data_IF_807963271693
#
_entry.id   IF_807963271693
#
_cell.length_a   1.000
_cell.length_b   1.000
_cell.length_c   1.000
_cell.angle_alpha   90.00
_cell.angle_beta   90.00
_cell.angle_gamma   90.00
#
_symmetry.space_group_name_H-M   'P 1'
#
loop_
_entity.id
_entity.type
_entity.pdbx_description
1 polymer ?
#
# COMPACT_ATOMS: atom_id res chain seq x y z
N UNK A 1 25.57 9.90 4.85
CA UNK A 1 25.11 10.62 5.49
C UNK A 1 24.23 11.73 4.91
N UNK A 2 24.34 12.28 4.01
CA UNK A 2 23.57 13.54 3.50
C UNK A 2 22.33 12.82 2.51
N UNK A 3 22.15 11.42 2.27
CA UNK A 3 21.68 10.97 1.07
C UNK A 3 20.57 10.61 1.99
N UNK A 4 20.73 9.57 2.74
CA UNK A 4 19.62 9.50 3.79
C UNK A 4 18.62 10.34 4.48
N UNK A 5 19.21 11.75 4.25
CA UNK A 5 17.72 12.98 4.38
C UNK A 5 16.86 13.27 3.29
N UNK A 6 17.29 12.69 2.21
CA UNK A 6 16.51 13.33 1.08
C UNK A 6 15.35 12.91 0.82
N UNK A 7 15.03 11.87 1.42
CA UNK A 7 13.07 11.22 1.02
C UNK A 7 12.23 12.32 2.47
N UNK A 8 12.88 12.99 3.56
CA UNK A 8 12.62 13.28 4.57
C UNK A 8 12.27 14.87 3.76
N UNK A 9 13.98 15.01 2.97
CA UNK A 9 13.58 16.79 2.44
C UNK A 9 12.66 16.76 1.55
N UNK A 10 12.05 15.82 0.50
CA UNK A 10 11.18 15.81 0.02
C UNK A 10 9.52 16.44 0.20
N UNK A 11 9.68 15.29 1.44
CA UNK A 11 8.07 15.20 2.39
C UNK A 11 8.05 16.26 2.59
N UNK A 12 9.32 17.25 3.84
CA UNK A 12 8.90 18.17 3.89
C UNK A 12 8.38 19.32 3.01
N UNK A 13 9.35 19.61 1.70
CA UNK A 13 8.83 20.46 0.80
C UNK A 13 7.47 19.93 0.20
N UNK A 14 6.54 19.19 0.45
CA UNK A 14 5.39 18.72 -0.26
C UNK A 14 4.24 18.33 1.04
N UNK A 15 4.64 18.72 2.28
CA UNK A 15 3.82 18.55 3.22
C UNK A 15 2.15 18.31 2.65
N UNK A 16 1.28 19.35 2.22
CA UNK A 16 0.04 19.17 2.01
C UNK A 16 -0.21 18.32 1.01
N UNK A 17 0.77 17.61 0.06
CA UNK A 17 0.61 16.69 -1.13
C UNK A 17 0.61 15.03 -0.05
N UNK A 18 1.49 14.96 1.02
CA UNK A 18 1.93 13.86 1.56
C UNK A 18 0.57 13.89 2.51
N UNK A 19 0.12 14.93 3.26
CA UNK A 19 -1.45 14.60 3.95
C UNK A 19 -2.55 14.32 3.10
N UNK A 20 -2.15 14.75 1.77
CA UNK A 20 -3.43 14.22 0.96
C UNK A 20 -3.44 13.20 0.52
N UNK A 21 -2.44 12.25 0.32
CA UNK A 21 -1.83 11.17 0.36
C UNK A 21 -2.60 10.59 1.29
N UNK A 22 -1.77 10.38 2.61
CA UNK A 22 -2.45 10.02 3.83
C UNK A 22 -3.82 9.61 3.73
N UNK A 23 -4.33 11.22 3.85
CA UNK A 23 -5.86 11.10 4.01
C UNK A 23 -6.56 10.25 2.72
N UNK A 24 -6.03 9.98 1.98
CA UNK A 24 -6.27 9.18 0.73
C UNK A 24 -6.53 7.57 1.46
N UNK A 25 -5.27 7.52 1.43
CA UNK A 25 -5.42 6.03 1.56
C UNK A 25 -6.17 5.34 2.73
N UNK A 26 -6.00 6.07 3.89
CA UNK A 26 -6.15 5.57 5.26
C UNK A 26 -7.82 6.32 5.23
N UNK A 27 -8.46 6.86 4.62
CA UNK A 27 -9.39 7.75 4.68
C UNK A 27 -10.38 6.54 3.39
N UNK A 28 -10.04 6.17 2.24
CA UNK A 28 -10.53 5.52 1.57
C UNK A 28 -10.78 4.37 1.91
N UNK A 29 -9.52 3.43 2.75
CA UNK A 29 -9.79 2.32 3.05
C UNK A 29 -10.91 2.19 4.50
N UNK A 30 -10.90 3.26 5.35
CA UNK A 30 -11.95 3.59 6.02
C UNK A 30 -13.19 3.42 5.49
N UNK A 31 -13.81 4.08 4.71
CA UNK A 31 -14.95 4.35 3.93
C UNK A 31 -15.27 2.73 3.75
N UNK A 32 -14.27 2.00 2.98
CA UNK A 32 -14.97 0.56 2.14
C UNK A 32 -15.26 -0.21 3.83
N UNK A 33 -13.82 -0.05 4.80
CA UNK A 33 -14.45 -1.17 6.23
C UNK A 33 -16.25 -0.55 6.67
N UNK A 34 -16.24 0.66 6.56
CA UNK A 34 -17.65 1.45 7.00
C UNK A 34 -18.39 1.05 6.06
N UNK A 35 -18.31 0.92 4.78
CA UNK A 35 -19.09 0.24 3.77
C UNK A 35 -19.81 -1.05 4.04
N UNK A 36 -18.78 -1.92 4.32
CA UNK A 36 -19.21 -3.60 4.64
C UNK A 36 -20.14 -3.59 6.09
N UNK A 37 -19.27 -2.87 7.33
CA UNK A 37 -20.08 -2.90 8.35
C UNK A 37 -21.63 -2.60 7.88
N UNK A 38 -22.09 -1.60 7.24
CA UNK A 38 -23.43 -1.56 7.17
C UNK A 38 -24.40 -2.23 5.39
N UNK A 39 -23.04 -2.51 5.03
CA UNK A 39 -23.80 -4.09 3.86
C UNK A 39 -22.96 -5.16 4.05
N UNK A 40 -22.99 -5.89 4.93
CA UNK A 40 -22.34 -7.17 5.11
C UNK A 40 -22.41 -7.96 3.57
N UNK A 41 -22.98 -8.16 3.04
CA UNK A 41 -23.17 -8.43 1.33
C UNK A 41 -22.23 -8.21 0.68
N UNK A 42 -21.71 -7.17 0.88
CA UNK A 42 -20.35 -6.42 -0.04
C UNK A 42 -19.27 -7.40 0.17
N UNK A 43 -18.84 -7.47 1.21
CA UNK A 43 -18.24 -8.61 2.69
C UNK A 43 -18.20 -10.11 1.68
N UNK A 44 -19.46 -10.44 1.83
CA UNK A 44 -19.75 -11.93 1.29
C UNK A 44 -19.33 -11.85 -0.05
N UNK A 45 -19.25 -11.09 -0.82
CA UNK A 45 -19.01 -11.09 -2.63
C UNK A 45 -17.98 -11.04 -2.96
N UNK A 46 -17.07 -10.10 -2.12
CA UNK A 46 -15.97 -10.13 -2.42
C UNK A 46 -14.71 -11.23 -1.87
N UNK A 47 -15.02 -11.81 -1.03
CA UNK A 47 -14.63 -13.33 -0.17
C UNK A 47 -15.25 -14.24 -1.33
N UNK A 48 -15.93 -14.43 -1.73
CA UNK A 48 -16.28 -15.31 -2.63
C UNK A 48 -15.77 -15.50 -4.21
N UNK A 49 -15.26 -14.40 -4.42
CA UNK A 49 -14.76 -14.09 -5.70
C UNK A 49 -13.06 -14.45 -5.94
N UNK A 50 -12.48 -14.36 -4.60
CA UNK A 50 -11.48 -14.35 -3.75
C UNK A 50 -10.88 -16.41 -3.64
N UNK A 51 -11.53 -16.63 -3.86
CA UNK A 51 -12.00 -18.03 -3.31
C UNK A 51 -12.09 -18.66 -4.93
N UNK A 52 -12.19 -18.22 -5.70
CA UNK A 52 -12.26 -19.31 -6.87
C UNK A 52 -11.19 -18.72 -7.98
N UNK A 53 -10.09 -17.32 -7.04
CA UNK A 53 -8.72 -17.39 -7.72
C UNK A 53 -7.40 -17.88 -6.90
N UNK A 54 -7.96 -19.39 -6.88
CA UNK A 54 -6.71 -20.42 -6.49
C UNK A 54 -5.65 -19.65 -5.36
N UNK A 55 -5.64 -18.39 -4.47
CA UNK A 55 -4.78 -17.81 -3.92
C UNK A 55 -4.43 -18.33 -2.66
N UNK A 56 -5.74 -19.65 -1.92
CA UNK A 56 -5.90 -20.16 -0.90
C UNK A 56 -4.43 -21.69 -0.67
N UNK A 57 -4.25 -21.75 -1.94
CA UNK A 57 -3.20 -23.28 -1.90
C UNK A 57 -2.00 -22.58 -1.91
N UNK A 58 -1.52 -21.69 -2.01
CA UNK A 58 0.22 -21.03 -2.32
C UNK A 58 0.23 -20.59 -0.80
N UNK A 59 -0.90 -20.33 0.10
CA UNK A 59 -0.19 -19.74 1.37
C UNK A 59 -0.08 -20.90 2.21
N UNK A 60 -1.03 -22.25 2.03
CA UNK A 60 -0.79 -23.65 2.90
C UNK A 60 0.62 -23.99 2.64
N UNK A 61 1.01 -23.64 1.14
CA UNK A 61 2.80 -24.28 1.46
C UNK A 61 3.73 -23.56 1.83
N UNK A 62 3.20 -21.93 2.15
CA UNK A 62 4.31 -21.26 2.72
C UNK A 62 4.29 -20.85 4.33
N UNK A 63 3.08 -21.25 4.87
CA UNK A 63 3.27 -21.20 6.27
C UNK A 63 4.22 -22.50 7.09
N UNK A 64 5.04 -23.04 6.36
CA UNK A 64 6.11 -23.92 7.00
C UNK A 64 6.89 -22.86 7.24
N UNK A 65 7.08 -22.13 6.36
CA UNK A 65 8.59 -21.40 7.22
C UNK A 65 8.23 -19.70 7.12
N UNK A 66 8.26 -18.68 7.72
CA UNK A 66 7.60 -17.21 8.40
C UNK A 66 8.18 -16.58 7.34
N UNK A 67 9.92 -16.97 6.97
CA UNK A 67 11.07 -15.87 6.31
C UNK A 67 10.22 -15.86 4.73
N UNK A 68 10.00 -17.09 4.00
CA UNK A 68 9.52 -17.18 2.88
C UNK A 68 8.18 -17.12 2.54
N UNK A 69 7.40 -17.14 3.83
CA UNK A 69 5.73 -16.38 3.82
C UNK A 69 6.24 -14.85 3.79
N UNK A 70 7.29 -14.44 4.49
CA UNK A 70 7.55 -12.66 4.82
C UNK A 70 8.00 -12.18 3.39
N UNK A 71 8.54 -13.28 2.45
CA UNK A 71 9.46 -12.43 1.42
C UNK A 71 8.46 -12.47 0.47
N UNK A 72 6.99 -13.13 0.12
CA UNK A 72 5.76 -13.27 -0.46
C UNK A 72 4.83 -12.17 -0.05
N UNK A 73 5.12 -11.95 1.10
CA UNK A 73 4.32 -10.26 1.45
C UNK A 73 4.47 -9.11 0.62
N UNK A 74 6.45 -9.15 1.24
CA UNK A 74 6.71 -8.20 0.75
C UNK A 74 6.75 -8.22 -0.83
N UNK A 75 6.99 -9.11 -1.72
CA UNK A 75 6.95 -9.49 -3.18
C UNK A 75 5.28 -9.07 -3.86
N UNK A 76 4.32 -9.36 -2.92
CA UNK A 76 3.67 -9.04 -3.40
C UNK A 76 2.49 -7.45 -3.49
N UNK A 77 3.13 -6.83 -2.52
CA UNK A 77 2.96 -5.08 -2.22
C UNK A 77 3.53 -5.05 -2.70
N UNK A 78 5.19 -5.27 -3.25
CA UNK A 78 6.09 -4.11 -3.76
C UNK A 78 5.10 -4.42 -5.01
N UNK A 79 5.52 -5.49 -5.56
CA UNK A 79 5.07 -5.61 -7.42
C UNK A 79 3.54 -5.25 -7.34
N UNK A 80 2.44 -5.68 -6.60
CA UNK A 80 1.19 -5.95 -6.99
C UNK A 80 0.47 -4.23 -6.71
N UNK A 81 0.88 -4.12 -5.25
CA UNK A 81 0.35 -2.39 -5.48
C UNK A 81 1.15 -1.28 -5.78
N UNK A 82 2.41 -1.47 -5.17
CA UNK A 82 3.30 -0.02 -5.22
C UNK A 82 4.18 -0.01 -6.60
N UNK A 83 4.03 -1.21 -7.61
CA UNK A 83 4.89 -1.01 -8.60
C UNK A 83 3.57 -1.08 -9.80
N UNK A 84 2.83 -2.05 -9.93
CA UNK A 84 1.65 -1.81 -11.20
C UNK A 84 0.43 -1.56 -11.10
N UNK A 85 0.16 -1.27 -9.41
CA UNK A 85 -1.06 -0.54 -9.60
C UNK A 85 -1.02 1.48 -8.66
N UNK A 86 0.47 1.56 -8.27
CA UNK A 86 0.73 2.76 -8.04
C UNK A 86 1.51 3.54 -9.29
N UNK A 87 2.98 3.03 -9.33
CA UNK A 87 4.14 3.50 -10.37
C UNK A 87 3.84 3.53 -11.69
N UNK A 88 3.46 2.48 -12.31
CA UNK A 88 3.56 1.90 -13.64
C UNK A 88 2.13 2.65 -14.21
N UNK A 89 0.77 3.08 -13.86
CA UNK A 89 0.13 3.20 -14.42
C UNK A 89 0.25 4.95 -14.03
N UNK A 90 0.91 5.67 -13.07
CA UNK A 90 1.03 6.90 -13.07
C UNK A 90 3.04 7.44 -13.95
N UNK A 91 3.34 6.71 -14.66
CA UNK A 91 4.16 6.35 -15.50
C UNK A 91 4.02 6.67 -16.84
N UNK A 92 2.43 6.45 -16.95
CA UNK A 92 1.69 6.17 -18.38
C UNK A 92 0.92 7.22 -18.75
N UNK A 93 0.44 7.76 -17.28
CA UNK A 93 -0.71 8.50 -17.30
C UNK A 93 -0.97 9.68 -16.16
N UNK A 94 -0.38 10.84 -16.08
CA UNK A 94 0.04 11.25 -14.51
C UNK A 94 -0.86 10.97 -13.39
N UNK A 95 -0.50 11.15 -12.67
CA UNK A 95 -1.69 10.61 -11.36
C UNK A 95 -2.50 9.23 -11.55
N UNK A 96 -2.21 8.70 -12.58
CA UNK A 96 -3.55 7.41 -12.76
C UNK A 96 -3.26 6.89 -11.29
N UNK A 97 -1.94 5.97 -11.08
CA UNK A 97 -1.73 5.18 -10.11
C UNK A 97 -2.53 5.43 -8.51
N UNK A 98 -2.73 7.14 -8.10
CA UNK A 98 -3.10 7.34 -7.05
C UNK A 98 -4.82 7.06 -7.21
N UNK A 99 -5.89 7.43 -8.13
CA UNK A 99 -6.88 6.76 -8.51
C UNK A 99 -6.64 5.34 -8.13
N UNK A 100 -6.19 4.23 -8.86
CA UNK A 100 -6.14 3.23 -9.18
C UNK A 100 -5.69 2.22 -7.31
N UNK A 101 -4.70 2.98 -6.82
CA UNK A 101 -5.03 2.76 -5.80
C UNK A 101 -5.88 2.96 -4.58
N UNK A 102 -6.58 4.15 -4.82
CA UNK A 102 -8.16 4.23 -3.73
C UNK A 102 -8.95 3.55 -4.38
N UNK A 103 -9.46 3.05 -5.33
CA UNK A 103 -9.75 1.94 -5.44
C UNK A 103 -9.35 0.67 -4.73
N UNK A 104 -8.27 0.14 -5.17
CA UNK A 104 -8.12 -0.75 -4.00
C UNK A 104 -7.73 -0.72 -2.87
N UNK A 105 -7.39 0.81 -2.53
CA UNK A 105 -7.47 0.56 -0.69
C UNK A 105 -9.31 0.61 0.00
N UNK A 106 -10.36 1.33 -1.32
CA UNK A 106 -12.06 0.51 -0.88
C UNK A 106 -11.93 -0.89 -1.20
N UNK A 107 -11.43 -1.64 -1.53
CA UNK A 107 -11.79 -2.79 -1.64
C UNK A 107 -10.97 -3.85 -0.32
N UNK A 108 -9.95 -3.37 -0.03
CA UNK A 108 -9.28 -3.65 0.69
C UNK A 108 -10.11 -3.54 1.69
N UNK A 109 -10.64 -2.56 2.09
CA UNK A 109 -11.38 -2.05 3.54
C UNK A 109 -12.52 -2.80 3.89
N UNK A 110 -13.23 -2.94 2.57
CA UNK A 110 -14.54 -3.73 2.27
C UNK A 110 -13.99 -5.39 3.18
N UNK A 111 -13.17 -5.54 2.08
CA UNK A 111 -12.68 -7.21 2.44
C UNK A 111 -12.26 -7.25 3.82
N UNK A 112 -11.57 -6.45 4.10
CA UNK A 112 -10.92 -6.84 6.23
C UNK A 112 -12.09 -5.99 7.08
N UNK A 113 -13.04 -5.47 6.47
CA UNK A 113 -14.23 -5.05 7.65
C UNK A 113 -14.44 -6.29 8.73
N UNK A 114 -14.93 -5.78 10.03
CA UNK A 114 -14.20 -6.63 10.71
C UNK A 114 -15.96 -6.62 10.89
N UNK A 115 -16.75 -7.60 10.40
CA UNK A 115 -18.27 -8.27 10.31
C UNK A 115 -18.50 -8.91 10.78
N UNK A 116 -17.76 -10.05 11.43
CA UNK A 116 -17.83 -11.29 12.49
C UNK A 116 -16.69 -11.05 13.22
N UNK A 117 -16.68 -11.78 14.17
CA UNK A 117 -15.67 -12.32 15.42
C UNK A 117 -14.52 -12.65 15.33
N UNK A 118 -14.51 -13.60 14.28
CA UNK A 118 -13.18 -14.23 13.61
C UNK A 118 -12.21 -13.04 12.70
N UNK A 119 -13.39 -12.36 12.06
CA UNK A 119 -12.38 -11.45 11.72
C UNK A 119 -11.75 -10.09 12.01
N UNK A 120 -12.49 -9.71 13.13
CA UNK A 120 -12.31 -8.96 14.67
C UNK A 120 -11.13 -9.23 15.19
N UNK A 121 -11.01 -10.63 15.38
CA UNK A 121 -9.81 -11.39 15.88
C UNK A 121 -8.50 -11.55 14.89
N UNK A 122 -9.00 -11.66 13.90
CA UNK A 122 -7.52 -11.20 12.67
C UNK A 122 -7.29 -9.83 12.24
N UNK A 123 -7.92 -8.76 12.61
CA UNK A 123 -7.41 -7.96 12.56
C UNK A 123 -6.81 -6.93 13.70
N UNK A 124 -6.42 -7.66 15.02
CA UNK A 124 -5.80 -6.91 15.68
C UNK A 124 -4.68 -6.75 15.80
N UNK A 125 -3.94 -8.26 15.59
CA UNK A 125 -2.54 -7.78 14.96
C UNK A 125 -2.19 -7.71 13.73
N UNK A 126 -3.45 -7.91 12.22
CA UNK A 126 -3.17 -7.33 11.28
C UNK A 126 -3.53 -5.73 10.81
N UNK A 127 -3.86 -4.86 11.96
CA UNK A 127 -4.21 -3.59 12.25
C UNK A 127 -3.07 -3.25 11.90
N UNK A 128 -1.77 -3.65 12.63
CA UNK A 128 0.00 -3.02 12.76
C UNK A 128 0.47 -3.29 11.30
N UNK A 129 0.42 -3.83 10.52
CA UNK A 129 0.46 -4.55 9.75
C UNK A 129 -0.18 -3.00 8.40
N UNK A 130 -1.35 -3.09 8.37
CA UNK A 130 -1.98 -2.21 7.62
C UNK A 130 -1.40 -0.59 8.13
N UNK A 131 -1.35 -0.24 8.99
CA UNK A 131 -0.50 1.19 9.44
C UNK A 131 0.68 0.99 8.63
N UNK A 132 1.27 0.17 9.05
CA UNK A 132 2.49 -0.24 8.44
C UNK A 132 3.01 0.04 6.58
N UNK A 133 1.83 -0.78 6.20
CA UNK A 133 1.75 -0.58 4.69
C UNK A 133 0.85 0.60 4.01
N UNK A 134 0.30 1.15 4.45
CA UNK A 134 -0.72 2.18 4.19
C UNK A 134 0.25 3.50 4.10
N UNK A 135 1.11 3.59 5.27
CA UNK A 135 2.16 4.65 4.90
C UNK A 135 3.68 4.21 4.04
N UNK A 136 3.97 3.08 3.62
CA UNK A 136 4.13 2.54 2.11
C UNK A 136 3.82 3.18 1.27
N UNK A 137 2.34 2.78 0.66
CA UNK A 137 1.87 2.90 -0.02
C UNK A 137 1.50 4.46 -0.32
N UNK A 138 1.27 5.68 1.09
CA UNK A 138 1.26 6.76 0.93
C UNK A 138 2.45 7.82 0.50
N UNK A 139 3.69 7.10 0.48
CA UNK A 139 5.04 7.59 0.19
C UNK A 139 5.11 7.40 -1.20
N UNK A 140 4.99 6.06 -2.32
CA UNK A 140 4.73 5.83 -3.39
C UNK A 140 3.72 6.28 -4.48
N UNK A 141 2.54 6.99 -3.69
CA UNK A 141 1.36 7.87 -4.31
C UNK A 141 2.25 9.39 -4.05
N UNK A 142 2.87 9.73 -3.18
CA UNK A 142 3.11 10.88 -3.02
C UNK A 142 4.75 11.15 -4.41
N UNK A 143 5.45 9.97 -4.70
CA UNK A 143 6.13 9.72 -5.97
C UNK A 143 5.37 9.80 -7.26
N UNK A 144 4.30 8.88 -7.19
CA UNK A 144 3.71 9.23 -8.29
C UNK A 144 3.25 10.55 -8.80
N UNK A 145 2.88 11.20 -7.62
CA UNK A 145 2.00 13.08 -7.37
C UNK A 145 2.85 13.46 -7.92
N UNK A 146 4.46 13.78 -7.49
CA UNK A 146 5.36 14.31 -7.77
C UNK A 146 5.51 13.80 -9.18
N UNK A 147 5.83 12.58 -9.77
CA UNK A 147 6.04 12.61 -11.09
C UNK A 147 4.87 12.82 -12.09
N UNK A 148 4.20 12.99 -12.02
CA UNK A 148 2.82 13.85 -12.75
C UNK A 148 2.85 15.10 -12.35
N UNK A 149 3.21 15.98 -11.48
CA UNK A 149 3.36 17.33 -11.35
C UNK A 149 4.58 17.74 -12.25
N UNK A 150 5.85 17.08 -11.77
CA UNK A 150 6.76 17.31 -12.43
C UNK A 150 6.99 17.06 -13.98
N UNK A 151 5.79 16.46 -14.73
CA UNK A 151 5.62 15.91 -15.81
C UNK A 151 5.23 16.97 -16.51
N UNK A 152 3.96 17.49 -15.96
CA UNK A 152 2.94 18.43 -16.56
C UNK A 152 3.68 19.67 -16.18
N UNK A 153 4.06 20.13 -15.36
CA UNK A 153 5.24 21.29 -15.12
C UNK A 153 6.05 21.76 -14.71
N UNK A 154 7.06 21.14 -15.58
CA UNK A 154 8.68 21.05 -15.24
C UNK A 154 9.14 22.42 -14.43
N UNK A 155 8.38 23.74 -14.94
CA UNK A 155 9.00 24.92 -13.76
C UNK A 155 8.98 24.56 -12.50
N UNK A 156 8.23 23.40 -12.05
CA UNK A 156 7.96 23.43 -10.63
C UNK A 156 9.43 22.34 -10.13
N UNK A 157 10.27 21.87 -11.07
CA UNK A 157 11.24 21.17 -10.28
C UNK A 157 12.50 22.04 -11.15
N UNK A 158 12.24 23.18 -11.47
CA UNK A 158 13.31 23.94 -11.99
C UNK A 158 14.04 22.95 -13.42
N UNK A 159 12.77 21.99 -14.51
CA UNK A 159 13.17 21.80 -15.37
C UNK A 159 12.69 22.64 -16.51
N UNK A 160 13.76 22.65 -17.47
CA UNK A 160 13.86 23.33 -18.57
C UNK A 160 12.60 22.66 -19.61
N UNK A 161 12.38 21.49 -19.18
CA UNK A 161 11.65 20.88 -20.86
C UNK A 161 10.73 19.54 -19.66
N UNK A 162 9.71 19.12 -20.20
CA UNK A 162 8.64 17.89 -19.77
C UNK A 162 9.93 16.47 -19.49
N UNK A 163 11.01 16.39 -20.67
CA UNK A 163 11.23 15.07 -20.79
C UNK A 163 12.20 15.00 -19.59
N UNK A 164 13.11 16.32 -19.18
CA UNK A 164 13.82 16.29 -17.82
C UNK A 164 13.06 16.62 -16.64
N UNK A 165 11.41 17.01 -16.57
CA UNK A 165 10.75 17.32 -15.53
C UNK A 165 10.35 15.82 -15.30
N UNK A 166 10.27 15.19 -16.43
CA UNK A 166 9.76 13.62 -16.06
C UNK A 166 11.07 12.87 -15.04
N UNK A 167 12.39 13.19 -16.05
CA UNK A 167 13.43 12.39 -15.36
C UNK A 167 13.89 12.38 -13.74
N UNK A 168 13.17 13.85 -13.31
CA UNK A 168 13.42 14.44 -12.26
C UNK A 168 12.59 13.93 -11.28
N UNK A 169 10.94 13.54 -11.75
CA UNK A 169 9.82 13.30 -11.24
C UNK A 169 10.14 11.94 -10.69
N UNK A 170 10.82 11.30 -11.91
CA UNK A 170 11.16 9.56 -11.31
C UNK A 170 11.90 9.38 -10.69
N UNK A 171 13.15 10.57 -10.50
CA UNK A 171 14.56 10.59 -8.96
C UNK A 171 13.81 10.58 -7.92
N UNK A 172 12.95 11.72 -8.17
CA UNK A 172 11.78 12.01 -6.76
C UNK A 172 10.99 10.58 -6.04
N UNK A 173 10.55 9.70 -6.86
CA UNK A 173 9.67 8.71 -6.89
C UNK A 173 10.86 7.48 -6.30
N UNK A 174 11.79 7.40 -6.90
CA UNK A 174 12.88 6.59 -6.48
C UNK A 174 13.27 6.70 -5.23
N UNK A 175 13.58 8.26 -5.11
CA UNK A 175 14.01 8.44 -3.30
C UNK A 175 13.18 8.07 -2.46
N UNK A 176 11.93 8.34 -2.72
CA UNK A 176 10.59 7.90 -1.77
C UNK A 176 9.93 6.66 -1.94
N UNK A 177 10.60 5.75 -2.51
CA UNK A 177 10.28 4.04 -2.41
C UNK A 177 11.43 3.98 -1.80
N UNK A 178 12.27 4.47 -1.19
CA UNK A 178 13.32 3.89 -0.48
C UNK A 178 13.17 3.64 0.84
N UNK A 179 12.14 4.40 1.57
CA UNK A 179 11.65 4.63 3.03
C UNK A 179 10.31 3.56 3.01
N UNK A 180 9.64 3.76 1.81
CA UNK A 180 8.62 2.55 1.49
C UNK A 180 8.88 1.18 1.81
N UNK A 181 10.14 0.76 0.66
CA UNK A 181 10.61 -0.37 0.71
C UNK A 181 10.74 -0.99 2.18
N UNK A 182 11.78 -0.13 3.36
CA UNK A 182 11.98 -0.62 4.61
C UNK A 182 10.47 -0.33 5.48
N UNK A 183 9.34 0.17 5.09
CA UNK A 183 8.53 -0.13 5.57
C UNK A 183 7.59 -1.64 5.15
N UNK A 184 7.65 -1.52 3.78
CA UNK A 184 7.07 -3.15 3.14
C UNK A 184 7.99 -4.51 4.14
N UNK A 185 9.42 -4.08 3.87
CA UNK A 185 10.29 -5.22 4.54
C UNK A 185 9.43 -5.43 5.96
N UNK A 186 9.91 -4.25 6.87
CA UNK A 186 8.90 -4.35 8.73
C UNK A 186 7.90 -4.90 8.60
N UNK A 187 6.95 -4.10 8.01
CA UNK A 187 5.36 -4.93 7.50
C UNK A 187 5.36 -6.21 7.32
N UNK A 188 6.03 -6.86 6.23
CA UNK A 188 5.61 -8.27 5.95
C UNK A 188 6.14 -9.46 6.89
N UNK A 189 7.65 -8.58 7.33
CA UNK A 189 8.24 -9.74 8.97
C UNK A 189 7.15 -9.84 9.77
N UNK A 190 6.41 -8.46 10.09
CA UNK A 190 5.66 -8.48 10.83
C UNK A 190 4.50 -9.68 10.84
N UNK A 191 3.76 -8.99 9.94
CA UNK A 191 2.65 -9.69 9.22
C UNK A 191 2.84 -11.25 9.21
N UNK A 192 4.03 -11.59 8.84
CA UNK A 192 4.06 -13.09 8.64
C UNK A 192 4.53 -13.89 10.16
N UNK A 193 5.17 -13.32 10.83
CA UNK A 193 5.25 -13.79 12.22
C UNK A 193 3.96 -13.88 13.13
N UNK A 194 3.09 -12.78 13.04
CA UNK A 194 1.83 -12.64 13.57
C UNK A 194 0.77 -13.44 12.77
N UNK A 195 0.53 -13.68 11.51
CA UNK A 195 -0.27 -15.05 10.98
C UNK A 195 -0.11 -16.41 11.55
N UNK A 196 1.67 -16.61 11.68
CA UNK A 196 2.03 -18.09 11.90
C UNK A 196 2.22 -17.96 13.78
N UNK A 197 2.07 -17.09 14.46
CA UNK A 197 2.45 -17.45 15.89
C UNK A 197 1.40 -16.84 16.90
N UNK A 198 0.92 -15.88 16.86
CA UNK A 198 -0.16 -15.07 17.23
C UNK A 198 -1.58 -15.02 16.48
N UNK A 199 -1.99 -15.00 15.65
CA UNK A 199 -3.36 -15.61 14.73
C UNK A 199 -3.83 -16.62 15.47
N UNK A 200 -3.09 -17.99 14.97
CA UNK A 200 -3.76 -19.27 15.67
C UNK A 200 -4.29 -19.20 17.24
N UNK A 201 -3.29 -18.92 18.23
CA UNK A 201 -4.14 -18.91 19.25
C UNK A 201 -4.95 -17.81 19.79
N UNK A 202 -4.93 -16.85 18.86
CA UNK A 202 -5.76 -15.53 19.04
C UNK A 202 -7.75 -16.29 18.73
N UNK A 203 -7.97 -17.04 17.39
CA UNK A 203 -8.46 -17.68 16.86
C UNK A 203 -9.42 -18.89 17.34
N UNK A 204 -8.68 -19.58 18.50
CA UNK A 204 -9.23 -21.02 18.93
C UNK A 204 -9.32 -20.09 20.46
N UNK A 205 -8.95 -19.58 20.68
CA UNK A 205 -9.40 -18.80 22.50
C UNK A 205 -10.93 -18.36 22.21
#
# INVERSE_FOLDING_TARGET
>A
MRNLRKPFQIIRANLRAYFAMNAIAYGVFLIGAGAALVFPELNAAQVGSQQEDGTADLVGALFGNPWLFALAIFGVNVLTVAVLRILLPSMIVPFAGVAVFAHKAYETGVILAPVDATVAKLMIPHSLTLVIEFQAYALVMLGAYLLGKAWLRPAAVGAPDRRRGYLRGLQQAGWLTLPALALFVIGAIYEAFSLIYIVPPLVAG
#
